data_IF_640557972276
#
_entry.id   IF_640557972276
#
_cell.length_a   1.000
_cell.length_b   1.000
_cell.length_c   1.000
_cell.angle_alpha   90.00
_cell.angle_beta   90.00
_cell.angle_gamma   90.00
#
_symmetry.space_group_name_H-M   'P 1'
#
loop_
_entity.id
_entity.type
_entity.pdbx_description
1 polymer ?
#
# COMPACT_ATOMS: atom_id res chain seq x y z
N UNK A 1 -36.08 -1.13 -16.44
CA UNK A 1 -36.42 -1.50 -14.34
C UNK A 1 -35.47 -2.49 -14.22
N UNK A 2 -34.19 -2.75 -14.21
CA UNK A 2 -33.31 -3.69 -14.02
C UNK A 2 -32.50 -2.96 -12.53
N UNK A 3 -33.19 -3.03 -11.60
CA UNK A 3 -32.60 -3.09 -10.19
C UNK A 3 -32.41 -4.35 -9.85
N UNK A 4 -31.03 -4.90 -10.82
CA UNK A 4 -30.32 -6.06 -10.48
C UNK A 4 -29.82 -5.64 -9.05
N UNK A 5 -30.35 -6.14 -8.04
CA UNK A 5 -29.47 -6.00 -6.73
C UNK A 5 -27.98 -7.11 -6.48
N UNK A 6 -27.10 -6.84 -6.92
CA UNK A 6 -26.09 -8.04 -7.09
C UNK A 6 -25.98 -8.09 -5.62
N UNK A 7 -25.62 -9.86 -5.44
CA UNK A 7 -25.48 -10.45 -4.26
C UNK A 7 -24.20 -10.09 -3.61
N UNK A 8 -24.55 -9.47 -2.32
CA UNK A 8 -23.94 -9.10 -0.96
C UNK A 8 -22.50 -9.59 -0.90
N UNK A 9 -22.27 -11.15 -1.15
CA UNK A 9 -21.10 -11.67 -1.10
C UNK A 9 -20.11 -11.77 -2.43
N UNK A 10 -20.11 -10.61 -2.84
CA UNK A 10 -19.32 -10.90 -4.84
C UNK A 10 -18.76 -9.26 -4.34
N UNK A 11 -17.23 -9.76 -2.91
CA UNK A 11 -16.34 -8.60 -2.62
C UNK A 11 -15.58 -8.04 -3.91
N UNK A 12 -15.50 -8.59 -4.75
CA UNK A 12 -15.14 -8.09 -6.16
C UNK A 12 -16.27 -7.84 -7.59
N UNK A 13 -16.79 -6.87 -7.42
CA UNK A 13 -17.67 -6.40 -8.78
C UNK A 13 -17.25 -7.04 -9.81
N UNK A 14 -17.00 -7.64 -10.33
CA UNK A 14 -16.86 -8.27 -11.60
C UNK A 14 -18.15 -8.09 -13.01
N UNK A 15 -17.65 -7.01 -13.43
CA UNK A 15 -19.34 -6.71 -14.35
C UNK A 15 -19.92 -7.61 -15.10
N UNK A 16 -21.43 -7.56 -14.87
CA UNK A 16 -22.13 -8.95 -15.38
C UNK A 16 -21.69 -8.61 -16.81
N UNK A 17 -21.60 -7.38 -17.22
CA UNK A 17 -21.47 -7.00 -18.68
C UNK A 17 -23.06 -6.92 -19.30
N UNK A 18 -23.15 -7.28 -20.37
CA UNK A 18 -24.39 -7.16 -21.44
C UNK A 18 -24.62 -8.33 -22.22
N UNK A 19 -25.93 -9.20 -21.88
CA UNK A 19 -26.69 -9.70 -23.20
C UNK A 19 -26.73 -9.24 -24.12
N UNK A 20 -26.06 -9.64 -25.19
CA UNK A 20 -25.79 -9.53 -26.96
C UNK A 20 -27.45 -9.69 -27.14
N UNK A 21 -28.01 -10.85 -26.82
CA UNK A 21 -29.27 -10.78 -27.39
C UNK A 21 -30.53 -9.85 -26.69
N UNK A 22 -29.98 -9.90 -25.38
CA UNK A 22 -31.03 -8.86 -24.85
C UNK A 22 -30.89 -7.38 -24.63
N UNK A 23 -29.30 -6.99 -25.08
CA UNK A 23 -29.06 -5.60 -25.63
C UNK A 23 -28.66 -5.24 -26.74
N UNK A 24 -29.09 -5.61 -27.72
CA UNK A 24 -28.99 -5.10 -29.32
C UNK A 24 -27.99 -4.12 -29.57
N UNK A 25 -27.92 -2.88 -28.87
CA UNK A 25 -27.83 -1.54 -28.47
C UNK A 25 -27.44 -0.34 -27.09
N UNK A 26 -26.63 -0.70 -26.99
CA UNK A 26 -25.86 0.35 -26.00
C UNK A 26 -26.44 1.95 -26.30
N UNK A 27 -27.70 2.04 -25.79
CA UNK A 27 -28.35 3.58 -25.42
C UNK A 27 -27.73 4.37 -24.88
N UNK A 28 -27.03 5.75 -24.84
CA UNK A 28 -26.41 6.53 -23.39
C UNK A 28 -25.22 6.32 -23.19
N UNK A 29 -24.71 5.47 -23.91
CA UNK A 29 -23.21 5.02 -23.65
C UNK A 29 -22.30 5.69 -22.59
N UNK A 30 -22.38 7.52 -22.65
CA UNK A 30 -21.58 8.09 -21.92
C UNK A 30 -22.40 8.04 -20.49
N UNK A 31 -23.51 8.06 -20.53
CA UNK A 31 -24.21 8.07 -19.15
C UNK A 31 -23.86 6.24 -18.33
N UNK A 32 -24.32 5.46 -19.08
CA UNK A 32 -23.93 4.18 -18.60
C UNK A 32 -23.06 3.79 -18.56
N UNK A 33 -21.50 4.07 -19.11
CA UNK A 33 -20.36 4.14 -18.43
C UNK A 33 -20.26 4.82 -17.30
N UNK A 34 -20.62 5.66 -17.40
CA UNK A 34 -20.60 7.20 -15.91
C UNK A 34 -20.83 6.55 -14.86
N UNK A 35 -22.67 5.62 -14.81
CA UNK A 35 -23.15 5.34 -13.78
C UNK A 35 -22.67 3.87 -13.30
N UNK A 36 -22.14 2.85 -14.18
CA UNK A 36 -21.28 2.07 -14.02
C UNK A 36 -19.55 2.17 -13.24
N UNK A 37 -19.19 3.04 -13.88
CA UNK A 37 -17.94 3.50 -13.30
C UNK A 37 -18.00 4.07 -11.91
N UNK A 38 -19.17 4.99 -11.72
CA UNK A 38 -19.15 5.39 -10.02
C UNK A 38 -19.49 4.35 -9.27
N UNK A 39 -20.23 3.26 -9.68
CA UNK A 39 -20.52 2.28 -8.83
C UNK A 39 -19.53 1.41 -8.22
N UNK A 40 -18.76 1.11 -9.22
CA UNK A 40 -17.47 0.69 -9.00
C UNK A 40 -16.56 1.17 -8.11
N UNK A 41 -16.40 2.06 -8.15
CA UNK A 41 -15.37 2.96 -7.52
C UNK A 41 -16.29 3.48 -6.32
N UNK A 42 -17.57 3.54 -5.89
CA UNK A 42 -18.70 3.64 -4.57
C UNK A 42 -18.15 2.38 -3.98
N UNK A 43 -18.00 0.67 -4.77
CA UNK A 43 -18.08 -0.25 -3.75
C UNK A 43 -16.53 -0.23 -3.37
N UNK A 44 -15.92 0.49 -4.02
CA UNK A 44 -14.50 0.20 -3.50
C UNK A 44 -13.52 1.24 -2.46
N UNK A 45 -14.10 2.46 -2.43
CA UNK A 45 -14.13 3.43 -1.72
C UNK A 45 -15.11 3.32 -0.08
N UNK A 46 -16.01 3.00 -0.40
CA UNK A 46 -16.60 2.52 1.02
C UNK A 46 -16.07 0.94 1.34
N UNK A 47 -15.36 0.31 0.52
CA UNK A 47 -14.52 -0.51 1.46
C UNK A 47 -13.41 -0.35 1.54
N UNK A 48 -12.28 0.38 1.29
CA UNK A 48 -11.06 1.44 1.43
C UNK A 48 -11.59 1.95 3.15
N UNK A 49 -12.68 3.25 2.97
CA UNK A 49 -13.02 3.82 4.24
C UNK A 49 -13.54 2.51 5.21
N UNK A 50 -14.25 1.60 5.39
CA UNK A 50 -14.34 0.74 6.18
C UNK A 50 -13.42 0.14 6.95
N UNK A 51 -12.15 0.03 6.15
CA UNK A 51 -10.57 -0.16 6.41
C UNK A 51 -9.94 0.72 7.23
N UNK A 52 -10.57 1.95 7.27
CA UNK A 52 -9.68 3.00 7.61
C UNK A 52 -8.72 3.45 6.90
N UNK A 53 -8.62 3.33 5.14
CA UNK A 53 -8.20 4.36 4.33
C UNK A 53 -8.75 5.03 3.34
N UNK A 54 -8.66 6.32 3.40
CA UNK A 54 -9.43 7.35 2.65
C UNK A 54 -8.64 8.24 1.94
N UNK A 55 -8.80 8.82 1.01
CA UNK A 55 -8.17 9.65 0.02
C UNK A 55 -9.29 11.05 -0.27
N UNK A 56 -8.93 12.03 0.58
CA UNK A 56 -9.96 13.83 0.40
C UNK A 56 -10.60 13.31 -0.96
N UNK A 57 -9.00 13.38 -1.76
CA UNK A 57 -9.58 14.09 -3.33
C UNK A 57 -10.14 12.79 -4.03
N UNK A 58 -10.18 11.73 -3.53
CA UNK A 58 -10.92 10.74 -3.98
C UNK A 58 -12.51 10.95 -3.87
N UNK A 59 -13.06 11.43 -2.46
CA UNK A 59 -13.89 11.55 -1.81
C UNK A 59 -14.65 12.49 -2.93
N UNK A 60 -13.96 13.29 -3.20
CA UNK A 60 -14.41 14.85 -3.54
C UNK A 60 -15.03 14.60 -4.97
N UNK A 61 -13.78 14.23 -5.44
CA UNK A 61 -14.23 14.05 -6.92
C UNK A 61 -15.53 12.81 -7.55
N UNK A 62 -15.51 11.80 -6.40
CA UNK A 62 -16.46 10.74 -6.52
C UNK A 62 -17.61 11.73 -6.02
N UNK A 63 -17.55 12.59 -5.11
CA UNK A 63 -18.78 12.72 -4.81
C UNK A 63 -19.30 14.08 -5.96
N UNK A 64 -18.68 14.85 -6.99
CA UNK A 64 -19.00 15.73 -7.56
C UNK A 64 -19.40 14.67 -9.03
N UNK A 65 -19.22 13.60 -9.11
CA UNK A 65 -19.50 12.51 -10.35
C UNK A 65 -20.41 12.19 -10.03
N UNK A 66 -21.27 11.67 -8.63
CA UNK A 66 -22.72 11.56 -8.42
C UNK A 66 -23.56 12.60 -8.36
N UNK A 67 -22.99 14.26 -8.16
CA UNK A 67 -23.66 15.18 -8.22
C UNK A 67 -23.96 15.63 -10.11
N UNK A 68 -23.26 15.36 -10.69
CA UNK A 68 -23.24 15.45 -12.21
C UNK A 68 -24.28 14.50 -12.75
N UNK A 69 -23.92 13.27 -12.01
CA UNK A 69 -25.19 11.95 -13.03
C UNK A 69 -26.57 12.37 -12.45
N UNK A 70 -26.69 12.68 -11.07
CA UNK A 70 -28.06 13.41 -10.90
C UNK A 70 -28.47 14.59 -11.39
N UNK A 71 -27.87 15.71 -12.05
CA UNK A 71 -27.92 16.56 -13.05
C UNK A 71 -28.40 16.24 -14.23
N UNK A 72 -27.83 14.97 -15.06
CA UNK A 72 -27.44 14.41 -16.17
C UNK A 72 -28.85 13.53 -16.33
N UNK A 73 -29.97 13.04 -14.83
CA UNK A 73 -31.08 12.30 -14.73
C UNK A 73 -32.50 13.39 -14.76
N UNK A 74 -31.72 14.35 -13.99
CA UNK A 74 -32.85 15.75 -13.76
C UNK A 74 -32.92 16.24 -15.52
N UNK A 75 -31.61 16.23 -16.29
CA UNK A 75 -32.08 16.91 -17.76
C UNK A 75 -32.91 15.89 -18.67
N UNK A 76 -32.17 14.71 -18.44
CA UNK A 76 -33.04 13.36 -19.12
C UNK A 76 -34.37 13.44 -18.73
N UNK A 77 -34.92 13.53 -17.95
CA UNK A 77 -36.84 13.78 -17.76
C UNK A 77 -37.14 15.02 -18.33
N UNK A 78 -36.40 16.05 -18.34
CA UNK A 78 -36.83 16.83 -19.14
C UNK A 78 -36.50 17.42 -20.45
N UNK A 79 -36.13 15.85 -21.19
CA UNK A 79 -36.14 16.06 -22.28
C UNK A 79 -34.43 16.82 -23.01
N UNK A 80 -34.04 17.35 -21.98
CA UNK A 80 -32.55 18.59 -22.68
C UNK A 80 -31.81 17.79 -22.78
N UNK A 81 -31.47 17.34 -23.74
CA UNK A 81 -30.31 16.11 -24.45
C UNK A 81 -28.95 16.70 -24.01
N UNK A 82 -28.88 18.00 -24.69
CA UNK A 82 -27.43 18.82 -24.69
C UNK A 82 -27.00 18.70 -23.22
N UNK A 83 -27.71 19.41 -22.42
CA UNK A 83 -27.43 19.29 -21.23
C UNK A 83 -27.22 17.99 -20.30
N UNK A 84 -28.01 17.05 -20.42
CA UNK A 84 -27.97 15.84 -20.14
C UNK A 84 -26.26 15.36 -20.62
N UNK A 85 -26.13 15.32 -21.82
CA UNK A 85 -24.65 14.77 -22.62
C UNK A 85 -23.63 15.65 -21.93
N UNK A 86 -23.57 16.78 -21.72
CA UNK A 86 -22.96 18.02 -21.00
C UNK A 86 -22.26 16.97 -19.73
N UNK A 87 -23.58 17.26 -18.98
CA UNK A 87 -23.24 16.50 -17.34
C UNK A 87 -22.79 15.16 -17.26
N UNK A 88 -23.25 14.18 -18.36
CA UNK A 88 -22.95 12.60 -18.59
C UNK A 88 -21.43 12.46 -18.56
N UNK A 89 -21.11 13.47 -19.53
CA UNK A 89 -19.71 13.20 -19.98
C UNK A 89 -18.75 13.98 -18.63
N UNK A 90 -19.23 14.99 -17.82
CA UNK A 90 -18.75 15.29 -17.21
C UNK A 90 -18.54 14.67 -15.76
N UNK A 91 -19.63 13.95 -15.61
CA UNK A 91 -19.90 12.66 -14.77
C UNK A 91 -18.43 11.56 -14.88
N UNK A 92 -18.22 11.13 -16.08
CA UNK A 92 -17.54 10.21 -16.19
C UNK A 92 -16.14 10.88 -16.45
N UNK A 93 -15.60 11.68 -16.40
CA UNK A 93 -14.50 12.23 -16.77
C UNK A 93 -14.26 12.67 -15.29
N UNK A 94 -14.84 13.04 -14.33
CA UNK A 94 -14.67 12.97 -12.78
C UNK A 94 -13.91 11.57 -12.43
N UNK A 95 -14.55 10.37 -12.74
CA UNK A 95 -14.52 9.32 -12.37
C UNK A 95 -13.54 8.67 -13.36
N UNK A 96 -13.01 9.22 -13.92
CA UNK A 96 -11.83 8.33 -14.55
C UNK A 96 -10.50 9.52 -14.25
N UNK A 97 -10.74 10.42 -13.47
CA UNK A 97 -9.94 10.96 -13.12
C UNK A 97 -9.48 10.44 -11.34
N UNK A 98 -10.60 10.24 -10.77
CA UNK A 98 -10.27 9.42 -9.54
C UNK A 98 -10.05 8.16 -9.74
N UNK A 99 -10.51 7.31 -10.83
CA UNK A 99 -10.27 5.67 -10.96
C UNK A 99 -8.62 5.42 -10.16
N UNK A 100 -7.58 6.28 -11.09
CA UNK A 100 -5.88 6.16 -11.26
C UNK A 100 -6.06 5.95 -9.25
N UNK A 101 -6.68 7.25 -8.48
CA UNK A 101 -5.96 7.25 -7.61
C UNK A 101 -6.78 5.76 -6.25
N UNK A 102 -8.02 5.36 -6.87
CA UNK A 102 -8.42 4.24 -6.25
C UNK A 102 -7.51 2.97 -6.72
N UNK A 103 -7.50 2.89 -7.73
CA UNK A 103 -6.53 1.96 -7.85
C UNK A 103 -5.24 2.00 -7.12
N UNK A 104 -4.68 3.37 -7.06
CA UNK A 104 -3.71 3.66 -6.34
C UNK A 104 -3.72 2.88 -4.75
N UNK A 105 -4.82 3.03 -4.24
CA UNK A 105 -4.86 3.19 -2.70
C UNK A 105 -4.65 1.43 -2.49
N UNK A 106 -5.43 0.87 -3.29
CA UNK A 106 -4.89 -0.55 -3.15
C UNK A 106 -3.42 -1.10 -3.33
N UNK A 107 -2.25 -0.49 -4.60
CA UNK A 107 -1.19 -0.92 -4.34
C UNK A 107 -0.34 -0.36 -3.25
N UNK A 108 -0.95 0.67 -2.75
CA UNK A 108 -0.17 1.28 -1.94
C UNK A 108 -0.56 0.60 -0.61
N UNK A 109 -1.60 -0.10 -0.34
CA UNK A 109 -1.57 -0.97 0.88
C UNK A 109 -1.08 -2.14 1.08
N UNK A 110 -0.82 -2.81 -0.59
CA UNK A 110 -0.05 -3.79 -0.86
C UNK A 110 1.65 -3.67 -0.37
N UNK A 111 1.94 -2.48 -0.86
CA UNK A 111 3.12 -1.94 -0.98
C UNK A 111 3.71 -2.05 0.57
N UNK A 112 2.76 -1.29 1.06
CA UNK A 112 3.22 -0.81 2.58
C UNK A 112 2.93 -2.12 3.57
N UNK A 113 2.30 -3.31 3.15
CA UNK A 113 2.22 -4.13 4.05
C UNK A 113 3.95 -5.36 3.71
N UNK A 114 4.24 -5.10 2.31
CA UNK A 114 5.01 -5.85 2.38
C UNK A 114 6.62 -5.27 2.80
N UNK A 115 6.31 -3.82 3.18
CA UNK A 115 7.65 -2.59 3.84
C UNK A 115 7.36 -3.26 5.29
N UNK A 116 6.24 -3.72 5.70
CA UNK A 116 6.65 -4.04 6.93
C UNK A 116 6.36 -5.46 7.60
N UNK A 117 6.17 -6.70 6.38
CA UNK A 117 6.81 -7.36 6.51
C UNK A 117 8.19 -7.65 6.60
N UNK A 118 8.90 -6.90 5.59
CA UNK A 118 10.37 -6.30 5.82
C UNK A 118 11.09 -6.07 6.69
N UNK A 119 10.24 -5.56 7.15
CA UNK A 119 10.98 -4.63 8.74
C UNK A 119 10.61 -5.88 9.63
N UNK A 120 9.60 -6.50 9.64
CA UNK A 120 9.51 -7.55 10.66
C UNK A 120 10.66 -8.98 10.48
N UNK A 121 11.07 -9.22 9.50
CA UNK A 121 12.65 -9.39 9.77
C UNK A 121 13.89 -9.22 10.73
N UNK A 122 14.52 -8.42 10.36
CA UNK A 122 15.23 -7.57 11.40
C UNK A 122 14.88 -7.49 13.06
N UNK A 123 14.01 -7.47 13.17
CA UNK A 123 12.62 -7.38 13.89
C UNK A 123 12.92 -8.56 14.56
N UNK A 124 12.59 -9.77 14.31
CA UNK A 124 12.85 -10.78 14.63
C UNK A 124 13.87 -11.35 15.20
N UNK A 125 14.85 -11.12 14.51
CA UNK A 125 16.43 -11.36 14.49
C UNK A 125 17.22 -10.50 15.82
N UNK A 126 16.38 -9.51 15.37
CA UNK A 126 17.17 -8.61 17.00
C UNK A 126 16.21 -9.03 18.62
N UNK A 127 15.07 -9.48 18.27
CA UNK A 127 14.15 -10.30 19.11
C UNK A 127 14.83 -11.71 19.27
N UNK A 128 15.33 -12.19 18.76
CA UNK A 128 15.97 -13.20 19.06
C UNK A 128 17.13 -13.66 20.06
N UNK A 129 17.47 -12.64 19.55
CA UNK A 129 19.33 -12.32 19.86
C UNK A 129 18.93 -11.72 21.25
N UNK A 130 18.13 -10.61 21.41
CA UNK A 130 17.86 -10.00 22.89
C UNK A 130 16.95 -11.06 24.03
N UNK A 131 16.39 -11.89 23.93
CA UNK A 131 15.70 -12.86 24.45
C UNK A 131 15.97 -14.26 24.61
N UNK A 132 16.14 -14.74 23.06
CA UNK A 132 16.41 -15.99 23.85
C UNK A 132 18.25 -16.39 23.57
N UNK A 133 18.65 -15.72 22.43
CA UNK A 133 20.51 -15.55 22.25
C UNK A 133 21.04 -17.51 22.53
N UNK A 134 20.28 -18.29 21.73
CA UNK A 134 20.56 -19.41 21.05
C UNK A 134 21.89 -19.89 21.13
N UNK A 135 22.38 -20.36 21.87
CA UNK A 135 23.83 -21.05 21.34
C UNK A 135 24.74 -21.79 20.32
N UNK A 136 23.67 -22.68 19.59
CA UNK A 136 23.40 -23.28 18.31
C UNK A 136 22.48 -22.77 17.48
N UNK A 137 22.96 -22.59 16.18
CA UNK A 137 22.44 -21.95 14.87
C UNK A 137 20.81 -22.45 14.94
N UNK A 138 20.72 -23.88 14.76
CA UNK A 138 19.50 -24.48 14.71
C UNK A 138 18.17 -23.88 15.89
N UNK A 139 18.53 -23.12 17.45
CA UNK A 139 17.87 -22.71 18.04
C UNK A 139 17.72 -21.27 17.37
N UNK A 140 19.16 -20.31 17.22
CA UNK A 140 19.09 -19.45 16.22
C UNK A 140 17.78 -18.92 15.12
N UNK A 141 17.57 -19.97 14.57
CA UNK A 141 17.02 -19.72 13.30
C UNK A 141 15.34 -20.25 13.99
N UNK A 142 15.17 -21.17 14.70
CA UNK A 142 13.89 -21.42 15.14
C UNK A 142 13.22 -20.15 15.98
N UNK A 143 14.38 -19.51 16.79
CA UNK A 143 13.86 -18.27 17.36
C UNK A 143 13.36 -17.38 16.71
N UNK A 144 14.18 -17.02 15.35
CA UNK A 144 13.71 -16.40 14.58
C UNK A 144 12.45 -16.11 13.46
N UNK A 145 12.30 -17.74 13.55
CA UNK A 145 11.20 -18.15 12.88
C UNK A 145 9.85 -18.34 13.83
N UNK A 146 9.94 -18.62 15.05
CA UNK A 146 8.86 -18.40 15.78
C UNK A 146 8.67 -16.27 16.29
N UNK A 147 9.49 -15.52 16.52
CA UNK A 147 9.11 -14.72 16.49
C UNK A 147 8.49 -13.60 15.28
N UNK A 148 9.28 -13.61 14.50
CA UNK A 148 8.28 -13.76 12.60
C UNK A 148 7.01 -14.00 12.74
N UNK A 149 6.74 -15.25 13.13
CA UNK A 149 5.62 -16.32 12.88
C UNK A 149 4.82 -15.39 14.05
N UNK A 150 4.83 -14.91 15.48
CA UNK A 150 4.10 -14.32 16.28
C UNK A 150 4.24 -13.13 15.99
N UNK A 151 4.54 -12.14 15.61
CA UNK A 151 4.75 -10.55 15.18
C UNK A 151 4.17 -10.70 13.52
N UNK A 152 3.92 -11.45 12.89
CA UNK A 152 3.14 -12.01 11.66
C UNK A 152 1.78 -11.83 11.91
N UNK A 153 1.17 -12.95 13.05
CA UNK A 153 -0.01 -13.13 13.64
C UNK A 153 -0.79 -11.45 14.27
N UNK A 154 0.41 -11.12 15.40
CA UNK A 154 0.39 -9.96 15.83
C UNK A 154 -0.15 -8.51 14.67
N UNK A 155 0.46 -8.92 12.99
CA UNK A 155 0.31 -8.07 12.44
C UNK A 155 -1.03 -7.88 11.91
N UNK A 156 -1.16 -9.58 11.20
CA UNK A 156 -2.66 -9.57 10.73
C UNK A 156 -3.81 -9.45 10.95
N UNK A 157 -3.61 -9.25 12.45
CA UNK A 157 -5.10 -8.64 13.25
C UNK A 157 -4.73 -7.36 13.54
N UNK A 158 -4.12 -6.71 13.57
CA UNK A 158 -4.19 -5.13 14.16
C UNK A 158 -4.27 -4.33 12.98
N UNK A 159 -3.15 -4.50 11.64
CA UNK A 159 -2.92 -3.70 10.63
C UNK A 159 -4.36 -4.32 9.99
N UNK A 160 -5.40 -2.79 9.47
CA UNK A 160 -6.34 -3.09 8.23
C UNK A 160 -5.90 -3.60 6.98
N UNK A 161 -4.64 -3.17 6.81
CA UNK A 161 -4.21 -3.47 5.53
C UNK A 161 -4.03 -5.16 4.81
N UNK A 162 -4.14 -6.07 5.75
CA UNK A 162 -4.46 -7.36 5.75
C UNK A 162 -5.64 -8.03 5.36
N UNK A 163 -6.52 -7.26 5.65
CA UNK A 163 -8.25 -7.40 5.16
C UNK A 163 -8.54 -6.58 3.87
N UNK A 164 -7.32 -6.36 3.61
CA UNK A 164 -8.04 -5.59 1.99
C UNK A 164 -7.24 -6.30 1.07
N UNK A 165 -6.29 -7.39 1.67
CA UNK A 165 -5.68 -8.17 0.78
C UNK A 165 -6.53 -9.54 0.53
N UNK A 166 -6.78 -9.42 -0.89
CA UNK A 166 -8.00 -11.20 -1.28
C UNK A 166 -7.03 -12.62 -0.54
N UNK A 167 -5.74 -12.25 -0.15
CA UNK A 167 -5.24 -13.58 0.36
C UNK A 167 -3.99 -13.45 1.05
N UNK A 168 -4.10 -12.75 2.52
CA UNK A 168 -2.70 -12.30 2.99
C UNK A 168 -1.57 -13.68 2.90
N UNK A 169 -2.36 -14.87 2.78
CA UNK A 169 -0.88 -15.65 2.74
C UNK A 169 -0.23 -16.13 1.69
N UNK A 170 -0.93 -15.63 0.41
CA UNK A 170 -0.02 -14.98 -1.14
C UNK A 170 0.74 -14.28 -0.77
N UNK A 171 0.43 -12.97 -0.10
CA UNK A 171 2.08 -11.84 0.00
C UNK A 171 3.04 -12.89 1.00
N UNK A 172 2.46 -13.24 1.94
CA UNK A 172 3.39 -14.17 2.75
C UNK A 172 4.20 -14.52 2.53
N UNK A 173 3.44 -15.59 1.37
CA UNK A 173 4.74 -16.55 0.67
C UNK A 173 5.35 -16.05 -0.51
N UNK A 174 5.09 -14.48 -1.03
CA UNK A 174 5.71 -13.71 -1.99
C UNK A 174 6.74 -13.31 -1.11
N UNK A 175 6.74 -13.12 0.10
CA UNK A 175 7.97 -11.84 0.31
C UNK A 175 8.81 -13.53 0.89
N UNK A 176 8.11 -14.79 1.87
CA UNK A 176 9.27 -15.76 2.32
C UNK A 176 9.67 -16.14 0.71
N UNK A 177 9.24 -16.52 -0.23
CA UNK A 177 9.99 -16.48 -1.23
C UNK A 177 11.04 -15.85 -2.51
N UNK A 178 10.57 -14.14 -1.94
CA UNK A 178 11.64 -13.23 -2.36
C UNK A 178 12.79 -13.32 -1.36
N UNK A 179 12.76 -13.34 -0.31
CA UNK A 179 13.58 -13.60 1.43
C UNK A 179 14.81 -14.58 0.95
N UNK A 180 14.10 -15.95 0.44
CA UNK A 180 15.08 -17.15 0.33
C UNK A 180 15.84 -16.62 -0.85
N UNK A 181 15.19 -16.37 -1.80
CA UNK A 181 15.84 -16.08 -3.18
C UNK A 181 17.14 -15.04 -2.87
N UNK A 182 16.65 -13.87 -2.25
CA UNK A 182 18.25 -12.45 -1.95
C UNK A 182 18.66 -13.33 -1.00
N UNK A 183 18.83 -14.27 -0.03
CA UNK A 183 20.16 -15.15 0.92
C UNK A 183 20.86 -15.94 0.06
N UNK A 184 20.01 -17.07 -0.99
CA UNK A 184 20.58 -17.61 -2.37
C UNK A 184 21.61 -16.62 -3.17
N UNK A 185 21.44 -15.60 -3.44
CA UNK A 185 22.47 -14.55 -3.83
C UNK A 185 23.26 -14.26 -3.11
N UNK A 186 22.94 -13.51 -2.06
CA UNK A 186 24.02 -13.07 -1.15
C UNK A 186 24.82 -14.44 -0.61
N UNK A 187 24.55 -15.12 -0.79
CA UNK A 187 25.86 -16.98 -0.46
C UNK A 187 26.30 -16.71 -1.92
N UNK A 188 25.55 -16.51 -2.74
CA UNK A 188 26.65 -17.06 -4.10
C UNK A 188 27.24 -16.07 -4.51
N UNK A 189 27.09 -14.83 -4.55
CA UNK A 189 27.96 -13.61 -4.26
C UNK A 189 29.29 -13.71 -3.53
N UNK A 190 29.25 -13.94 -2.00
CA UNK A 190 30.15 -14.32 -1.06
C UNK A 190 30.76 -15.12 -1.64
N UNK A 191 30.50 -16.23 -2.45
CA UNK A 191 31.40 -17.26 -2.50
C UNK A 191 32.43 -17.06 -4.18
N UNK A 192 31.61 -16.09 -4.73
CA UNK A 192 32.25 -15.44 -5.66
C UNK A 192 33.38 -14.69 -5.79
N UNK A 193 32.96 -13.58 -4.80
CA UNK A 193 33.85 -12.63 -3.97
C UNK A 193 35.10 -13.59 -3.26
N UNK A 194 34.99 -14.79 -2.48
CA UNK A 194 36.03 -15.50 -2.17
C UNK A 194 36.47 -16.25 -3.04
N UNK A 195 36.27 -16.58 -3.97
CA UNK A 195 37.24 -17.02 -5.14
C UNK A 195 38.24 -16.06 -6.10
N UNK A 196 37.45 -15.32 -6.19
CA UNK A 196 38.25 -14.10 -7.09
C UNK A 196 39.00 -13.62 -6.32
N UNK A 197 38.94 -13.04 -4.96
CA UNK A 197 40.23 -12.89 -4.34
C UNK A 197 41.10 -13.70 -3.54
N UNK A 198 40.69 -14.94 -3.68
CA UNK A 198 41.70 -16.03 -4.10
C UNK A 198 42.93 -16.18 -4.43
N UNK A 199 42.29 -16.04 -6.12
CA UNK A 199 42.82 -15.82 -7.06
C UNK A 199 43.84 -14.57 -7.29
N UNK A 200 43.04 -13.94 -7.23
CA UNK A 200 43.97 -12.11 -6.60
C UNK A 200 45.46 -12.03 -5.92
N UNK A 201 44.94 -12.93 -4.71
CA UNK A 201 46.16 -13.45 -3.68
C UNK A 201 47.31 -13.86 -4.15
N UNK A 202 46.84 -15.20 -4.73
CA UNK A 202 47.79 -15.67 -5.32
C UNK A 202 48.74 -15.54 -6.68
N UNK A 203 47.87 -14.31 -7.42
CA UNK A 203 48.67 -13.62 -8.15
C UNK A 203 49.47 -12.68 -7.43
N UNK A 204 49.52 -12.03 -6.95
CA UNK A 204 50.03 -10.89 -6.34
C UNK A 204 50.89 -10.51 -5.34
N UNK A 205 50.62 -11.72 -4.15
CA UNK A 205 51.54 -11.97 -3.26
C UNK A 205 51.18 -11.04 -2.04
N UNK A 206 50.28 -10.30 -1.60
CA UNK A 206 50.08 -9.28 -0.85
C UNK A 206 49.17 -9.82 0.13
N UNK A 207 49.66 -9.68 1.05
CA UNK A 207 48.61 -9.56 2.33
C UNK A 207 47.71 -8.60 2.90
N UNK A 208 46.86 -8.19 2.23
CA UNK A 208 45.93 -7.37 2.60
C UNK A 208 44.75 -8.34 3.94
N UNK A 209 44.80 -7.80 4.72
CA UNK A 209 44.18 -7.77 6.09
C UNK A 209 42.63 -7.04 5.74
N UNK A 210 42.18 -7.47 4.57
CA UNK A 210 40.81 -6.77 4.57
C UNK A 210 39.48 -7.25 5.52
N UNK A 211 39.27 -6.48 6.09
CA UNK A 211 38.31 -6.78 7.18
C UNK A 211 37.18 -6.43 6.38
N UNK A 212 36.71 -7.00 6.06
CA UNK A 212 35.56 -6.86 4.82
C UNK A 212 34.49 -6.05 5.93
N UNK A 213 33.88 -5.20 5.46
CA UNK A 213 33.34 -3.63 6.02
C UNK A 213 31.91 -4.83 6.47
N UNK A 214 31.19 -5.25 5.94
CA UNK A 214 30.17 -6.21 6.40
C UNK A 214 30.19 -7.22 7.61
N UNK A 215 31.42 -7.38 7.70
CA UNK A 215 31.55 -7.78 9.55
C UNK A 215 32.09 -7.24 9.76
N UNK A 216 32.51 -5.54 10.07
CA UNK A 216 32.66 -4.79 11.33
C UNK A 216 31.16 -4.43 11.44
N UNK A 217 30.35 -4.92 10.68
CA UNK A 217 28.61 -4.04 11.46
C UNK A 217 28.33 -4.94 11.75
N UNK A 218 28.28 -6.23 11.44
CA UNK A 218 28.04 -7.69 12.15
C UNK A 218 28.15 -7.64 13.94
N UNK A 219 29.40 -7.13 13.90
CA UNK A 219 30.26 -7.35 15.40
C UNK A 219 29.80 -6.19 15.77
N UNK A 220 29.44 -5.12 15.65
CA UNK A 220 29.60 -4.14 15.78
C UNK A 220 28.09 -4.30 16.71
N UNK A 221 26.63 -4.54 16.00
CA UNK A 221 25.48 -4.81 16.25
C UNK A 221 25.40 -6.43 16.72
N UNK A 222 26.30 -7.09 16.89
CA UNK A 222 26.34 -8.56 18.16
C UNK A 222 26.46 -7.57 19.37
N UNK A 223 28.17 -7.06 19.38
CA UNK A 223 28.52 -6.00 20.57
C UNK A 223 27.26 -4.95 21.13
N UNK A 224 26.45 -4.33 20.28
CA UNK A 224 25.99 -3.54 20.77
C UNK A 224 24.35 -4.12 21.74
N UNK A 225 23.97 -5.58 20.95
CA UNK A 225 22.79 -5.70 21.21
C UNK A 225 23.50 -6.58 22.24
N UNK A 226 24.45 -7.23 22.81
CA UNK A 226 25.44 -7.45 23.97
C UNK A 226 24.77 -6.87 24.96
N UNK A 227 25.50 -5.64 25.06
CA UNK A 227 25.29 -4.62 25.82
C UNK A 227 23.95 -4.26 26.45
N UNK A 228 22.97 -4.11 25.68
CA UNK A 228 21.14 -3.96 25.68
C UNK A 228 21.33 -4.97 26.76
N UNK A 229 21.49 -6.07 26.34
CA UNK A 229 20.94 -7.27 27.21
C UNK A 229 21.67 -7.50 28.41
N UNK A 230 22.94 -7.11 28.68
CA UNK A 230 23.22 -6.85 29.97
C UNK A 230 22.65 -5.92 31.11
N UNK A 231 21.87 -4.44 30.78
CA UNK A 231 21.70 -3.62 31.05
C UNK A 231 19.72 -3.54 30.41
N UNK A 232 19.26 -4.70 31.02
CA UNK A 232 17.64 -5.14 30.35
C UNK A 232 16.89 -3.96 30.64
N UNK A 233 16.80 -3.66 31.87
CA UNK A 233 16.10 -1.58 32.81
C UNK A 233 15.83 -0.74 31.93
N UNK A 234 17.34 -0.33 31.70
CA UNK A 234 17.84 1.02 31.05
C UNK A 234 17.69 0.77 29.59
N UNK A 235 17.71 -0.11 28.48
CA UNK A 235 17.42 -0.42 27.55
C UNK A 235 15.82 -0.40 27.26
N UNK A 236 15.03 -0.76 28.24
CA UNK A 236 13.47 -1.17 28.44
C UNK A 236 13.31 0.39 28.06
N UNK A 237 13.82 1.24 29.31
CA UNK A 237 13.69 2.33 29.31
C UNK A 237 13.34 3.30 28.18
N UNK A 238 15.17 3.25 27.47
CA UNK A 238 15.29 4.13 26.51
C UNK A 238 14.33 4.00 25.06
N UNK A 239 13.79 2.33 25.52
CA UNK A 239 13.06 2.36 24.12
C UNK A 239 11.49 2.28 24.12
N UNK A 240 11.07 2.59 25.49
CA UNK A 240 9.65 3.44 25.69
C UNK A 240 10.33 4.45 25.19
N UNK A 241 10.82 5.34 25.47
CA UNK A 241 11.15 6.93 25.80
C UNK A 241 11.44 7.13 23.83
N UNK A 242 12.10 6.19 23.52
CA UNK A 242 12.33 6.24 21.59
C UNK A 242 10.79 6.23 20.95
N UNK A 243 9.91 5.00 21.71
CA UNK A 243 9.12 5.07 20.89
C UNK A 243 7.71 6.25 21.21
N UNK A 244 7.68 6.88 22.30
CA UNK A 244 6.76 7.71 22.64
C UNK A 244 7.58 9.43 21.30
N UNK A 245 8.73 9.13 21.56
CA UNK A 245 9.21 9.98 20.90
C UNK A 245 8.93 10.26 19.14
N UNK A 246 9.47 8.78 18.93
CA UNK A 246 8.96 8.25 17.03
C UNK A 246 7.05 8.66 16.98
N UNK A 247 6.20 8.55 17.96
CA UNK A 247 5.32 7.97 18.16
C UNK A 247 4.84 10.01 17.74
N UNK A 248 5.73 10.75 18.75
CA UNK A 248 5.10 12.26 18.88
C UNK A 248 5.29 13.11 17.55
N UNK A 249 6.55 12.31 16.69
CA UNK A 249 7.13 13.21 15.31
C UNK A 249 5.90 12.75 14.58
N UNK A 250 5.62 11.26 14.75
CA UNK A 250 4.65 10.89 13.68
C UNK A 250 3.53 11.06 13.69
N UNK A 251 2.61 11.80 14.92
CA UNK A 251 1.09 12.48 15.30
C UNK A 251 1.70 13.87 14.58
N UNK A 252 2.81 14.77 14.71
CA UNK A 252 2.55 15.83 14.19
C UNK A 252 3.29 16.26 12.84
N UNK A 253 3.73 14.97 12.07
CA UNK A 253 4.12 15.12 10.30
C UNK A 253 2.31 14.53 9.59
N UNK A 254 1.39 13.44 10.54
CA UNK A 254 0.36 13.20 9.82
C UNK A 254 -0.87 14.29 10.13
N UNK A 255 -0.57 15.45 10.47
CA UNK A 255 -1.50 16.84 10.11
C UNK A 255 -1.06 17.36 9.25
N UNK A 256 -2.14 17.03 8.05
CA UNK A 256 -1.75 17.12 6.96
C UNK A 256 -3.03 18.66 6.70
N UNK A 257 -2.22 19.68 6.11
CA UNK A 257 -1.79 20.81 5.48
C UNK A 257 -3.33 20.48 4.51
N UNK A 258 -4.85 20.52 4.50
CA UNK A 258 -5.57 20.52 3.71
C UNK A 258 -5.60 21.94 2.21
N UNK A 259 -4.34 21.62 1.90
CA UNK A 259 -4.50 23.28 0.60
C UNK A 259 -5.67 22.74 -0.53
N UNK A 260 -7.00 23.06 0.07
CA UNK A 260 -7.94 23.61 -0.33
C UNK A 260 -8.04 24.60 -1.67
N UNK A 261 -7.86 24.10 -2.95
CA UNK A 261 -7.84 25.12 -4.01
C UNK A 261 -9.18 25.60 -4.15
N UNK A 262 -9.36 26.94 -3.40
CA UNK A 262 -10.64 27.51 -3.75
C UNK A 262 -10.82 27.98 -4.68
N UNK A 263 -11.35 27.29 -6.11
CA UNK A 263 -11.56 28.39 -7.25
C UNK A 263 -12.70 29.52 -6.68
N UNK A 264 -11.89 30.38 -6.50
CA UNK A 264 -12.88 31.99 -6.93
C UNK A 264 -13.23 32.21 -8.03
N UNK A 265 -14.81 32.17 -8.23
CA UNK A 265 -15.27 33.03 -9.28
C UNK A 265 -15.32 34.61 -9.06
N UNK A 266 -14.29 34.83 -9.80
CA UNK A 266 -13.76 36.83 -9.58
C UNK A 266 -15.15 37.72 -10.19
N UNK A 267 -15.53 37.11 -11.02
CA UNK A 267 -17.14 37.36 -11.60
C UNK A 267 -18.32 36.46 -12.22
N UNK A 268 -19.24 36.75 -11.73
CA UNK A 268 -20.80 36.06 -12.36
C UNK A 268 -20.93 37.19 -13.61
N UNK A 269 -20.76 36.28 -14.79
CA UNK A 269 -21.02 37.48 -15.81
C UNK A 269 -19.95 37.64 -17.21
N UNK A 270 -19.86 37.54 -17.84
CA UNK A 270 -18.77 37.53 -19.20
C UNK A 270 -17.77 36.78 -18.93
N UNK A 271 -17.16 36.27 -19.83
CA UNK A 271 -15.87 35.83 -20.66
C UNK A 271 -15.27 36.89 -20.79
N UNK A 272 -14.03 37.08 -20.36
CA UNK A 272 -13.08 37.95 -20.80
C UNK A 272 -12.94 37.94 -22.01
N UNK A 273 -12.44 37.16 -22.90
CA UNK A 273 -12.76 37.47 -24.19
C UNK A 273 -14.12 37.11 -24.93
N UNK A 274 -14.43 37.89 -26.27
CA UNK A 274 -15.32 38.12 -26.71
C UNK A 274 -15.18 37.11 -27.29
N UNK A 275 -16.58 36.06 -27.22
CA UNK A 275 -16.44 34.92 -28.55
C UNK A 275 -16.10 34.84 -29.77
N UNK A 276 -15.65 34.04 -30.16
CA UNK A 276 -15.76 33.78 -31.64
C UNK A 276 -16.93 32.60 -32.23
#
# INVERSE_FOLDING_TARGET
>A
NTSETFPENERFNTGIGFDVDQTPAIRLAYYQSAKDMWRLNDSRIRFFGEHGIRNDRVDELHTMAKSALDEAEEHLQKKNYLDFYAAARRALSLEAWAYPDVVGMANDTVRGLIFYLALLLPFAFIMERLFLAGRRIETRIAGIVVFFIAMFFILRFSHPGFLIVLSPMVVLLGFVVSVLSFTIIMIVMGKLENLVSKRKTEQEGEHETGVHKVSGFAVALEMGIANMRRRRARTVLTSITLIILTFSVLSFVSVRSQVRLQRYIYKEGASPYPGI
#
